data_IF_764046890844
#
_entry.id   IF_764046890844
#
_cell.length_a   1.000
_cell.length_b   1.000
_cell.length_c   1.000
_cell.angle_alpha   90.00
_cell.angle_beta   90.00
_cell.angle_gamma   90.00
#
_symmetry.space_group_name_H-M   'P 1'
#
loop_
_entity.id
_entity.type
_entity.pdbx_description
1 polymer ?
#
# COMPACT_ATOMS: atom_id res chain seq x y z
N UNK A 1 -16.24 0.28 11.42
CA UNK A 1 -16.73 -0.24 10.14
C UNK A 1 -17.11 1.21 9.26
N UNK A 2 -16.09 1.63 8.50
CA UNK A 2 -16.02 2.24 7.42
C UNK A 2 -17.49 2.52 6.78
N UNK A 3 -18.76 2.86 7.43
CA UNK A 3 -19.85 3.26 6.39
C UNK A 3 -19.80 3.70 4.79
N UNK A 4 -19.06 3.97 4.49
CA UNK A 4 -18.72 4.52 2.84
C UNK A 4 -17.94 5.09 2.62
N UNK A 5 -16.51 4.66 2.28
CA UNK A 5 -15.59 4.92 0.98
C UNK A 5 -16.27 5.74 -0.11
N UNK A 6 -17.05 6.59 0.20
CA UNK A 6 -17.37 7.40 -1.25
C UNK A 6 -16.36 8.10 -1.86
N UNK A 7 -15.36 7.52 -2.30
CA UNK A 7 -14.23 7.96 -2.46
C UNK A 7 -14.81 7.54 -4.14
N UNK A 8 -14.84 8.74 -4.71
CA UNK A 8 -14.83 8.95 -6.20
C UNK A 8 -14.03 7.64 -6.54
N UNK A 9 -14.33 7.35 -7.94
CA UNK A 9 -13.61 6.50 -9.09
C UNK A 9 -13.01 7.52 -9.90
N UNK A 10 -11.82 8.62 -8.97
CA UNK A 10 -11.49 9.35 -9.55
C UNK A 10 -10.58 7.92 -10.47
N UNK A 11 -10.31 8.71 -11.84
CA UNK A 11 -9.33 7.69 -13.01
C UNK A 11 -8.29 7.55 -11.94
N UNK A 12 -7.53 6.75 -11.87
CA UNK A 12 -5.55 6.70 -11.56
C UNK A 12 -5.29 6.66 -12.27
N UNK A 13 -4.42 7.98 -12.35
CA UNK A 13 -3.26 8.33 -13.30
C UNK A 13 -2.26 7.32 -13.10
N UNK A 14 -1.46 6.53 -14.32
CA UNK A 14 0.13 6.31 -13.89
C UNK A 14 0.74 7.07 -14.70
N UNK A 15 1.95 7.61 -13.85
CA UNK A 15 3.18 8.27 -14.90
C UNK A 15 4.68 8.07 -14.18
N UNK A 16 5.38 8.48 -14.94
CA UNK A 16 6.32 7.98 -14.81
C UNK A 16 7.18 9.71 -14.25
N UNK A 17 8.40 9.22 -13.94
CA UNK A 17 9.45 10.40 -12.92
C UNK A 17 9.96 11.19 -14.49
N UNK A 18 9.00 13.18 -14.21
CA UNK A 18 9.03 13.86 -15.11
C UNK A 18 8.42 13.78 -15.85
N UNK A 19 7.16 12.98 -16.28
CA UNK A 19 6.31 13.86 -17.26
C UNK A 19 5.00 14.50 -15.95
N UNK A 20 4.87 15.15 -16.85
CA UNK A 20 3.31 16.15 -16.36
C UNK A 20 2.05 15.76 -16.79
N UNK A 21 1.12 15.97 -15.85
CA UNK A 21 -0.34 15.60 -15.77
C UNK A 21 -0.91 16.46 -16.46
N UNK A 22 -0.96 16.82 -17.74
CA UNK A 22 -1.52 17.43 -19.04
C UNK A 22 -3.13 17.11 -19.02
N UNK A 23 -3.84 17.86 -18.27
CA UNK A 23 -5.23 17.76 -18.27
C UNK A 23 -5.75 19.39 -17.44
N UNK A 24 -6.08 20.49 -18.16
CA UNK A 24 -6.65 21.55 -18.49
C UNK A 24 -7.08 21.64 -16.97
N UNK A 25 -6.89 23.34 -16.73
CA UNK A 25 -7.67 23.17 -15.37
C UNK A 25 -9.07 24.67 -16.17
N UNK A 26 -9.79 23.51 -16.54
CA UNK A 26 -11.44 24.16 -16.52
C UNK A 26 -11.78 25.31 -15.90
N UNK A 27 -11.60 26.64 -15.39
CA UNK A 27 -12.38 27.73 -14.70
C UNK A 27 -13.92 27.09 -14.90
N UNK A 28 -14.32 26.92 -13.35
CA UNK A 28 -15.79 27.02 -13.14
C UNK A 28 -15.44 27.52 -12.06
N UNK A 29 -16.35 28.94 -12.35
CA UNK A 29 -16.92 30.42 -11.77
C UNK A 29 -18.02 29.51 -11.34
N UNK A 30 -18.70 29.70 -9.98
CA UNK A 30 -19.40 29.58 -9.44
C UNK A 30 -19.92 30.29 -8.54
N UNK A 31 -20.74 31.56 -8.52
CA UNK A 31 -21.43 32.75 -7.64
C UNK A 31 -22.63 31.93 -7.43
N UNK A 32 -23.06 32.11 -5.96
CA UNK A 32 -24.41 31.83 -5.35
C UNK A 32 -24.49 32.99 -4.12
N UNK A 33 -25.32 34.22 -4.44
CA UNK A 33 -26.05 35.06 -3.93
C UNK A 33 -26.97 33.99 -3.05
N UNK A 34 -27.31 33.81 -1.74
CA UNK A 34 -28.20 33.50 -0.68
C UNK A 34 -29.50 33.48 -0.91
N UNK A 35 -30.21 32.54 -0.01
CA UNK A 35 -31.21 32.97 0.23
C UNK A 35 -31.89 31.80 1.67
N UNK A 36 -31.96 32.00 2.81
CA UNK A 36 -32.44 30.92 3.51
C UNK A 36 -33.85 30.34 3.49
N UNK A 37 -34.22 29.26 3.60
CA UNK A 37 -35.59 28.86 3.97
C UNK A 37 -35.30 27.57 4.91
N UNK A 38 -36.06 27.79 5.54
CA UNK A 38 -36.20 26.53 7.14
C UNK A 38 -37.50 25.59 6.18
N UNK A 39 -37.58 24.44 6.07
CA UNK A 39 -38.73 22.90 6.07
C UNK A 39 -38.07 22.05 6.84
N UNK A 40 -39.19 21.88 7.52
CA UNK A 40 -39.16 20.66 8.58
C UNK A 40 -40.20 19.54 8.32
N UNK A 41 -39.94 18.41 7.46
CA UNK A 41 -40.66 17.58 7.05
C UNK A 41 -39.81 16.39 7.44
N UNK A 42 -40.58 15.73 8.38
CA UNK A 42 -39.97 14.51 9.10
C UNK A 42 -40.22 12.99 7.43
N UNK A 43 -39.32 12.30 6.91
CA UNK A 43 -39.66 11.24 6.73
C UNK A 43 -39.06 10.22 6.90
N UNK A 44 -39.90 9.44 7.91
CA UNK A 44 -39.16 7.91 8.02
C UNK A 44 -38.48 7.41 6.54
N UNK A 45 -37.26 7.69 6.28
CA UNK A 45 -36.89 6.50 5.51
C UNK A 45 -36.41 5.17 6.00
N UNK A 46 -37.48 3.89 5.93
CA UNK A 46 -36.94 2.52 6.11
C UNK A 46 -36.43 2.31 4.42
N UNK A 47 -35.57 1.80 4.02
CA UNK A 47 -35.09 1.30 2.57
C UNK A 47 -33.41 0.67 2.29
N UNK A 48 -32.76 -0.59 1.88
CA UNK A 48 -32.44 -0.74 1.30
C UNK A 48 -30.79 -1.20 1.20
N UNK A 49 -30.77 -2.39 2.58
CA UNK A 49 -29.32 -3.21 2.66
C UNK A 49 -28.63 -3.72 1.49
N UNK A 50 -29.95 -4.19 0.92
CA UNK A 50 -29.79 -6.04 0.04
C UNK A 50 -28.51 -5.34 -1.28
N UNK A 51 -29.14 -4.22 -1.67
CA UNK A 51 -28.37 -3.54 -3.17
C UNK A 51 -26.88 -3.49 -2.90
N UNK A 52 -26.63 -2.76 -1.80
CA UNK A 52 -25.31 -2.25 -1.55
C UNK A 52 -24.39 -3.27 -1.42
N UNK A 53 -24.64 -4.45 -0.47
CA UNK A 53 -23.64 -5.62 -0.17
C UNK A 53 -23.43 -6.55 -1.29
N UNK A 54 -24.20 -6.24 -2.85
CA UNK A 54 -24.48 -6.74 -3.57
C UNK A 54 -23.22 -5.99 -4.26
N UNK A 55 -23.58 -4.67 -4.30
CA UNK A 55 -22.18 -3.97 -5.33
C UNK A 55 -20.78 -4.45 -4.37
N UNK A 56 -20.95 -4.35 -3.27
CA UNK A 56 -19.20 -4.80 -2.77
C UNK A 56 -18.96 -5.69 -2.92
N UNK A 57 -19.54 -6.71 -3.23
CA UNK A 57 -19.28 -8.34 -3.30
C UNK A 57 -18.74 -8.31 -5.06
N UNK A 58 -19.75 -7.64 -5.92
CA UNK A 58 -18.98 -7.84 -6.69
C UNK A 58 -17.72 -7.15 -7.00
N UNK A 59 -17.79 -5.78 -6.73
CA UNK A 59 -16.47 -5.06 -6.88
C UNK A 59 -14.98 -5.88 -6.04
N UNK A 60 -15.18 -6.22 -4.99
CA UNK A 60 -14.21 -7.51 -4.49
C UNK A 60 -14.19 -8.65 -5.07
N UNK A 61 -14.86 -9.49 -5.70
CA UNK A 61 -15.15 -10.01 -6.41
C UNK A 61 -14.47 -10.15 -8.04
N UNK A 62 -14.67 -9.19 -8.65
CA UNK A 62 -13.84 -8.32 -9.35
C UNK A 62 -12.79 -7.93 -9.54
N UNK A 63 -12.23 -7.40 -8.28
CA UNK A 63 -10.58 -7.07 -7.48
C UNK A 63 -10.25 -8.71 -7.52
N UNK A 64 -10.65 -10.02 -7.35
CA UNK A 64 -9.59 -11.09 -7.05
C UNK A 64 -9.89 -12.05 -8.17
N UNK A 65 -10.81 -11.71 -9.20
CA UNK A 65 -10.53 -11.77 -10.29
C UNK A 65 -9.24 -11.63 -11.01
N UNK A 66 -9.17 -10.14 -10.85
CA UNK A 66 -7.87 -9.04 -11.75
C UNK A 66 -6.65 -10.16 -10.73
N UNK A 67 -6.37 -10.32 -9.29
CA UNK A 67 -5.18 -10.55 -9.46
C UNK A 67 -4.93 -11.48 -9.31
N UNK A 68 -6.02 -12.72 -9.50
CA UNK A 68 -5.47 -14.27 -9.78
C UNK A 68 -4.74 -13.82 -11.21
N UNK A 69 -5.46 -13.25 -12.14
CA UNK A 69 -4.77 -12.92 -13.05
C UNK A 69 -3.19 -12.39 -13.18
N UNK A 70 -3.15 -11.35 -12.45
CA UNK A 70 -1.65 -10.46 -12.20
C UNK A 70 -0.81 -11.60 -11.29
N UNK A 71 -1.43 -12.17 -10.25
CA UNK A 71 -0.49 -13.50 -10.02
C UNK A 71 0.01 -14.41 -11.01
N UNK A 72 -0.97 -15.21 -11.77
CA UNK A 72 -0.23 -15.59 -12.51
C UNK A 72 0.31 -15.43 -13.52
N UNK A 73 0.85 -14.36 -13.99
CA UNK A 73 1.51 -13.22 -14.96
C UNK A 73 2.85 -13.18 -13.88
N UNK A 74 3.04 -12.65 -12.72
CA UNK A 74 4.44 -13.01 -11.77
C UNK A 74 4.96 -13.94 -11.44
N UNK A 75 3.72 -15.46 -11.72
CA UNK A 75 4.75 -16.84 -10.97
C UNK A 75 5.11 -16.84 -12.60
N UNK A 76 4.29 -16.67 -13.52
CA UNK A 76 4.73 -17.23 -15.05
C UNK A 76 6.09 -16.64 -15.57
N UNK A 77 6.56 -15.16 -14.89
CA UNK A 77 7.73 -14.74 -15.40
C UNK A 77 8.52 -14.31 -14.26
N UNK A 78 8.41 -15.20 -13.42
CA UNK A 78 9.59 -15.45 -12.02
C UNK A 78 9.37 -14.11 -11.25
N UNK A 79 8.77 -13.19 -11.12
CA UNK A 79 8.71 -11.83 -10.67
C UNK A 79 7.96 -12.12 -9.29
N UNK A 80 9.04 -11.81 -8.17
CA UNK A 80 8.99 -12.11 -6.91
C UNK A 80 7.85 -10.37 -6.49
N UNK A 81 6.58 -10.43 -6.09
CA UNK A 81 5.54 -9.26 -6.30
C UNK A 81 5.45 -8.93 -4.79
N UNK A 82 6.19 -8.28 -4.25
CA UNK A 82 5.98 -7.75 -2.39
C UNK A 82 4.87 -6.57 -2.64
N UNK A 83 3.85 -6.46 -2.00
CA UNK A 83 2.36 -5.00 -1.37
C UNK A 83 3.50 -4.54 -0.17
N UNK A 84 3.40 -3.93 0.08
CA UNK A 84 4.52 -2.97 0.91
C UNK A 84 3.17 -1.89 1.77
N UNK A 85 2.65 -2.44 3.31
CA UNK A 85 1.58 -1.67 3.54
C UNK A 85 1.90 -1.27 4.32
N UNK A 86 1.14 0.45 5.29
CA UNK A 86 1.82 0.67 6.31
C UNK A 86 0.86 1.76 6.66
N UNK A 87 1.16 2.31 8.15
CA UNK A 87 0.36 4.16 8.09
C UNK A 87 1.29 4.97 7.50
N UNK A 88 0.48 6.10 6.65
CA UNK A 88 1.66 7.06 6.58
C UNK A 88 2.91 7.41 7.86
N UNK A 89 4.06 7.55 6.99
CA UNK A 89 5.44 7.63 7.66
C UNK A 89 5.95 6.33 8.44
N UNK A 90 5.48 5.32 8.04
CA UNK A 90 6.24 4.18 8.49
C UNK A 90 7.31 3.37 7.95
N UNK A 91 8.38 4.64 6.93
CA UNK A 91 8.99 4.14 6.75
C UNK A 91 9.34 3.74 5.20
N UNK A 92 8.21 3.03 4.42
CA UNK A 92 8.84 2.04 3.29
C UNK A 92 9.18 3.00 2.29
N UNK A 93 9.24 4.36 1.68
CA UNK A 93 10.17 4.51 0.95
C UNK A 93 11.31 4.72 1.62
N UNK A 94 11.72 4.72 2.42
CA UNK A 94 13.09 4.85 2.90
C UNK A 94 13.57 3.64 2.82
N UNK A 95 12.86 2.61 3.42
CA UNK A 95 13.35 1.30 3.18
C UNK A 95 13.64 0.23 1.97
N UNK A 96 12.50 1.18 1.15
CA UNK A 96 12.82 0.73 -0.77
C UNK A 96 13.79 1.42 -0.81
N UNK A 97 14.48 3.34 -1.03
CA UNK A 97 15.37 3.84 -0.94
C UNK A 97 16.61 3.03 -0.66
N UNK A 98 16.78 2.66 0.44
CA UNK A 98 17.99 1.60 1.18
C UNK A 98 18.08 0.65 0.71
N UNK A 99 17.21 -0.57 0.21
CA UNK A 99 16.88 -1.49 -0.31
C UNK A 99 17.82 -1.73 -1.25
N UNK A 100 17.41 -0.85 -2.56
CA UNK A 100 17.52 -0.65 -3.81
C UNK A 100 19.34 -0.36 -3.52
N UNK A 101 19.32 0.74 -3.10
CA UNK A 101 21.11 1.07 -3.13
C UNK A 101 22.25 -0.01 -2.67
N UNK A 102 21.58 -0.86 -1.56
CA UNK A 102 22.10 -1.48 -1.21
C UNK A 102 22.36 -3.44 -2.08
N UNK A 103 21.21 -3.46 -2.48
CA UNK A 103 20.87 -4.88 -3.15
C UNK A 103 20.50 -4.42 -4.67
N UNK A 104 20.75 -3.32 -5.40
CA UNK A 104 20.31 -3.05 -6.78
C UNK A 104 21.39 -3.82 -7.47
N UNK A 105 22.52 -4.05 -7.24
CA UNK A 105 24.06 -4.81 -7.78
C UNK A 105 23.68 -6.37 -7.93
N UNK A 106 22.93 -6.80 -6.61
CA UNK A 106 22.50 -8.39 -6.41
C UNK A 106 21.31 -8.53 -7.50
N UNK A 107 20.29 -7.36 -7.12
CA UNK A 107 18.53 -8.02 -7.43
C UNK A 107 18.51 -6.85 -8.12
N UNK A 108 17.50 -7.00 -9.58
CA UNK A 108 16.62 -6.56 -10.44
C UNK A 108 14.97 -6.14 -9.97
N UNK A 109 15.58 -4.88 -9.47
CA UNK A 109 14.20 -3.68 -8.96
C UNK A 109 13.11 -3.17 -9.85
N UNK A 110 11.78 -3.43 -9.68
CA UNK A 110 10.81 -2.39 -9.96
C UNK A 110 9.82 -2.15 -9.59
N UNK A 111 9.64 -0.68 -9.32
CA UNK A 111 8.74 -0.02 -7.81
C UNK A 111 7.21 0.68 -8.60
N UNK A 112 6.10 -0.28 -8.06
CA UNK A 112 5.09 0.59 -8.07
C UNK A 112 4.54 1.85 -7.03
N UNK A 113 4.90 3.15 -7.07
CA UNK A 113 4.39 3.72 -5.57
C UNK A 113 3.02 4.35 -5.62
N UNK A 114 2.10 4.03 -4.65
CA UNK A 114 1.03 4.29 -4.54
C UNK A 114 0.81 5.78 -3.59
N UNK A 115 0.52 6.54 -4.17
CA UNK A 115 -0.32 7.44 -3.29
C UNK A 115 -1.80 8.20 -3.70
N UNK A 116 -1.93 8.86 -2.80
CA UNK A 116 -3.00 10.01 -3.50
C UNK A 116 -2.53 10.67 -4.61
N UNK A 117 -1.90 11.86 -3.82
CA UNK A 117 -1.15 12.89 -4.82
C UNK A 117 0.29 12.98 -4.97
N UNK A 118 0.95 13.64 -5.85
CA UNK A 118 2.48 14.16 -6.08
C UNK A 118 3.28 12.93 -6.56
N UNK A 119 4.53 13.22 -6.74
CA UNK A 119 5.40 12.61 -6.99
C UNK A 119 6.77 12.24 -6.79
N UNK A 120 6.44 12.52 -4.80
CA UNK A 120 7.54 13.08 -4.32
C UNK A 120 8.52 11.63 -4.24
N UNK A 121 7.64 10.18 -3.80
CA UNK A 121 7.88 9.10 -3.41
C UNK A 121 8.66 8.34 -4.64
N UNK A 122 8.36 8.75 -6.20
CA UNK A 122 8.58 8.12 -6.95
C UNK A 122 10.01 8.70 -7.66
N UNK A 123 10.01 10.11 -7.46
CA UNK A 123 10.91 11.34 -7.59
C UNK A 123 12.45 10.63 -6.96
N UNK A 124 11.79 10.16 -5.58
CA UNK A 124 12.82 10.00 -4.53
C UNK A 124 13.65 8.15 -4.87
N UNK A 125 12.62 7.78 -5.11
CA UNK A 125 13.24 6.52 -5.47
C UNK A 125 13.74 6.27 -7.21
N UNK A 126 13.30 7.48 -7.76
CA UNK A 126 14.49 7.42 -9.40
C UNK A 126 14.99 7.49 -9.04
N UNK A 127 16.09 8.80 -7.94
CA UNK A 127 17.41 9.37 -7.68
C UNK A 127 18.03 7.81 -7.19
N UNK A 128 17.65 6.62 -6.76
CA UNK A 128 18.04 5.54 -6.12
C UNK A 128 18.87 4.52 -7.62
N UNK A 129 17.83 4.56 -8.63
CA UNK A 129 18.35 3.95 -9.75
C UNK A 129 17.45 2.77 -10.67
N UNK A 130 15.98 3.08 -9.34
CA UNK A 130 15.59 2.01 -9.87
C UNK A 130 14.29 2.11 -11.05
N UNK A 131 14.06 1.42 -11.93
CA UNK A 131 12.64 2.24 -12.75
C UNK A 131 11.20 2.23 -11.98
N UNK A 132 10.76 2.95 -11.62
CA UNK A 132 9.26 3.43 -10.83
C UNK A 132 8.52 3.98 -11.95
N UNK A 133 7.23 3.82 -11.36
CA UNK A 133 5.91 4.60 -12.15
C UNK A 133 5.10 4.99 -10.54
N UNK A 134 4.30 5.88 -10.82
CA UNK A 134 3.73 6.70 -9.77
C UNK A 134 2.41 6.25 -10.11
N UNK A 135 1.48 5.65 -9.52
CA UNK A 135 -0.31 5.45 -9.25
C UNK A 135 -0.41 6.36 -8.34
N UNK A 136 -1.65 7.91 -9.08
CA UNK A 136 -1.87 8.78 -8.11
C UNK A 136 -3.23 8.00 -8.71
N UNK A 137 -3.82 7.97 -7.14
CA UNK A 137 -5.37 7.12 -6.60
C UNK A 137 -6.35 8.34 -6.63
N UNK A 138 -5.69 9.54 -6.52
CA UNK A 138 -6.98 10.76 -6.37
C UNK A 138 -7.54 10.55 -5.08
N UNK A 139 -8.71 9.87 -4.69
CA UNK A 139 -9.40 10.42 -3.42
C UNK A 139 -9.32 8.55 -2.77
N UNK A 140 -8.78 7.72 -3.81
CA UNK A 140 -8.74 6.47 -3.17
C UNK A 140 -7.56 6.14 -2.38
N UNK A 141 -8.11 5.24 -1.20
CA UNK A 141 -6.99 5.09 -0.15
C UNK A 141 -6.56 3.87 -0.28
N UNK A 142 -6.29 3.30 -1.70
CA UNK A 142 -5.97 1.74 -1.88
C UNK A 142 -5.22 1.63 -3.18
N UNK A 143 -4.27 0.91 -3.72
CA UNK A 143 -4.16 0.17 -4.99
C UNK A 143 -4.84 -1.18 -4.78
N UNK A 144 -5.59 -1.39 -6.38
CA UNK A 144 -5.94 -2.46 -6.49
C UNK A 144 -5.48 -2.98 -7.80
N UNK A 145 -5.55 -4.29 -7.95
CA UNK A 145 -5.38 -5.55 -9.24
C UNK A 145 -5.44 -4.79 -10.36
N UNK A 146 -6.43 -4.12 -11.03
CA UNK A 146 -6.57 -3.26 -12.04
C UNK A 146 -5.34 -2.32 -12.44
N UNK A 147 -5.29 -1.47 -11.26
CA UNK A 147 -3.73 -0.45 -10.69
C UNK A 147 -2.56 -1.12 -10.99
N UNK A 148 -2.55 -2.31 -10.43
CA UNK A 148 -1.49 -3.01 -10.60
C UNK A 148 -1.19 -3.61 -11.82
N UNK A 149 -1.99 -3.85 -12.11
CA UNK A 149 -2.13 -4.34 -13.82
C UNK A 149 -1.14 -3.62 -15.14
N UNK A 150 -2.18 -2.16 -14.99
CA UNK A 150 -1.55 -0.87 -15.54
C UNK A 150 -0.19 -0.39 -15.40
N UNK A 151 -0.13 -0.58 -14.06
CA UNK A 151 1.32 -0.16 -13.86
C UNK A 151 2.43 -0.83 -14.18
N UNK A 152 2.17 -2.05 -14.04
CA UNK A 152 3.65 -3.24 -14.83
C UNK A 152 3.24 -3.49 -16.06
N UNK A 153 2.40 -3.20 -17.07
CA UNK A 153 2.71 -2.73 -18.25
C UNK A 153 3.17 -1.43 -18.62
N UNK A 154 3.05 -0.03 -18.02
CA UNK A 154 3.70 0.79 -18.27
C UNK A 154 5.21 0.64 -17.93
N UNK A 155 5.44 -0.21 -16.78
CA UNK A 155 6.94 -0.52 -16.25
C UNK A 155 7.79 -0.76 -17.37
N UNK A 156 7.25 -1.93 -17.68
CA UNK A 156 7.71 -3.07 -18.86
C UNK A 156 8.42 -3.98 -17.67
N UNK A 157 8.11 -4.52 -16.55
CA UNK A 157 8.94 -5.58 -15.89
C UNK A 157 9.38 -6.68 -16.09
N UNK A 158 10.75 -6.36 -16.13
CA UNK A 158 11.87 -7.54 -16.68
C UNK A 158 11.14 -9.09 -15.72
N UNK A 159 11.26 -10.49 -16.81
CA UNK A 159 11.67 -11.56 -16.32
C UNK A 159 12.56 -11.41 -14.99
N UNK A 160 12.15 -12.61 -13.74
CA UNK A 160 13.13 -12.62 -12.58
C UNK A 160 13.23 -11.57 -11.89
N UNK A 161 12.69 -10.37 -11.78
CA UNK A 161 12.72 -9.11 -11.07
C UNK A 161 12.30 -9.46 -9.81
N UNK A 162 12.08 -8.82 -8.77
CA UNK A 162 11.77 -8.18 -7.69
C UNK A 162 10.51 -6.92 -8.04
N UNK A 163 9.41 -7.29 -8.16
CA UNK A 163 8.20 -6.05 -7.83
C UNK A 163 7.85 -5.75 -6.70
N UNK A 164 8.56 -4.07 -6.05
CA UNK A 164 8.20 -3.66 -4.95
C UNK A 164 6.60 -2.45 -5.45
N UNK A 165 5.55 -3.40 -4.55
CA UNK A 165 4.28 -2.56 -4.69
C UNK A 165 4.28 -1.32 -3.29
N UNK A 166 4.09 -0.41 -3.71
CA UNK A 166 4.52 0.45 -2.25
C UNK A 166 3.08 0.98 -2.33
N UNK A 167 1.79 0.38 -1.36
CA UNK A 167 0.93 0.94 -0.99
C UNK A 167 0.50 2.22 -0.73
N UNK A 168 -0.67 2.81 -1.16
CA UNK A 168 -1.10 4.09 0.11
C UNK A 168 -1.22 3.85 1.43
N UNK A 169 -0.80 4.81 2.27
CA UNK A 169 0.01 4.78 3.59
C UNK A 169 -1.83 4.67 4.38
N UNK A 170 -2.30 3.63 4.64
CA UNK A 170 -3.67 3.22 4.67
C UNK A 170 -3.91 1.30 5.71
N UNK A 171 -4.06 1.26 7.00
CA UNK A 171 -3.57 0.19 7.52
C UNK A 171 -5.20 -0.59 7.36
N UNK A 172 -6.14 -0.24 6.90
CA UNK A 172 -7.77 -0.06 6.62
C UNK A 172 -8.14 -0.74 5.39
N UNK A 173 -7.82 -0.19 4.11
CA UNK A 173 -8.22 -0.11 2.98
C UNK A 173 -7.87 -1.44 2.52
N UNK A 174 -6.43 -0.80 2.45
CA UNK A 174 -5.62 -2.04 1.87
C UNK A 174 -5.97 -3.37 2.40
N UNK A 175 -6.43 -3.53 3.31
CA UNK A 175 -6.38 -5.15 3.96
C UNK A 175 -7.64 -6.14 3.15
N UNK A 176 -8.39 -5.30 2.74
CA UNK A 176 -9.63 -6.02 1.84
C UNK A 176 -9.16 -6.52 0.36
N UNK A 177 -7.68 -5.88 0.19
CA UNK A 177 -7.82 -5.76 -2.06
C UNK A 177 -6.57 -6.68 -1.86
N UNK A 178 -6.54 -7.83 -2.80
CA UNK A 178 -5.38 -8.76 -2.94
C UNK A 178 -5.22 -7.96 -4.40
N UNK A 179 -4.19 -7.86 -4.85
CA UNK A 179 -3.31 -7.23 -6.28
C UNK A 179 -2.68 -8.22 -6.81
N UNK A 180 -2.53 -9.55 -6.59
CA UNK A 180 -2.02 -10.44 -6.58
C UNK A 180 -0.45 -10.80 -6.08
N UNK A 181 -0.04 -9.90 -5.59
CA UNK A 181 0.97 -10.26 -4.83
C UNK A 181 1.81 -11.75 -4.40
N UNK A 182 3.00 -12.00 -4.43
CA UNK A 182 3.12 -13.09 -3.23
C UNK A 182 3.00 -12.85 -1.69
N UNK A 183 3.67 -11.87 -1.27
CA UNK A 183 3.49 -12.25 -0.09
C UNK A 183 3.26 -10.28 0.17
N UNK A 184 3.04 -9.92 1.33
CA UNK A 184 2.10 -9.00 1.75
C UNK A 184 3.46 -8.34 3.23
N UNK A 185 4.09 -7.59 2.90
CA UNK A 185 4.88 -6.70 3.91
C UNK A 185 4.14 -5.57 4.89
N UNK A 186 3.54 -5.91 5.69
CA UNK A 186 3.12 -4.62 6.57
C UNK A 186 4.30 -4.04 7.43
N UNK A 187 4.57 -3.21 7.45
CA UNK A 187 5.17 -2.36 8.17
C UNK A 187 4.61 -0.88 8.81
N UNK A 188 5.13 -1.08 10.47
CA UNK A 188 4.68 -0.41 11.85
C UNK A 188 6.01 0.48 11.88
N UNK A 189 5.72 1.56 12.35
CA UNK A 189 7.13 1.97 13.30
C UNK A 189 6.74 1.59 14.92
N UNK A 190 8.59 2.31 15.70
CA UNK A 190 8.00 2.52 16.93
C UNK A 190 7.12 3.80 17.76
N UNK A 191 6.97 4.33 16.23
CA UNK A 191 6.33 5.79 17.25
C UNK A 191 4.83 6.00 17.08
N UNK A 192 4.07 4.75 16.85
CA UNK A 192 2.99 4.75 16.21
C UNK A 192 2.21 3.83 17.11
N UNK A 193 2.82 3.65 18.28
CA UNK A 193 2.06 2.61 19.53
C UNK A 193 2.34 0.78 19.27
N UNK A 194 2.14 0.23 20.47
CA UNK A 194 2.70 -1.25 19.96
C UNK A 194 1.20 -1.96 19.89
N UNK A 195 -0.12 -1.25 20.11
CA UNK A 195 -1.54 -2.17 20.24
C UNK A 195 -2.22 -1.67 18.48
N UNK A 196 -1.03 -1.74 17.64
CA UNK A 196 -1.62 -1.50 15.97
C UNK A 196 -2.30 -3.04 15.88
N UNK A 197 -0.99 -4.12 16.06
CA UNK A 197 -1.98 -5.12 15.58
C UNK A 197 -3.26 -5.87 16.05
N UNK A 198 -3.84 -4.89 17.69
CA UNK A 198 -4.91 -5.07 18.02
C UNK A 198 -5.88 -4.10 17.17
N UNK A 199 -5.92 -2.92 16.65
CA UNK A 199 -6.31 -1.86 16.02
C UNK A 199 -6.98 -2.27 14.71
N UNK A 200 -5.87 -3.07 13.77
CA UNK A 200 -6.11 -3.35 12.34
C UNK A 200 -5.99 -5.03 12.03
N UNK A 201 -6.79 -5.56 12.80
CA UNK A 201 -6.58 -6.98 12.97
C UNK A 201 -6.45 -7.77 11.67
N UNK A 202 -7.09 -7.49 10.81
CA UNK A 202 -7.36 -7.85 9.29
C UNK A 202 -6.07 -7.40 8.51
N UNK A 203 -5.09 -6.33 8.50
CA UNK A 203 -4.10 -5.98 7.85
C UNK A 203 -3.10 -6.84 8.32
N UNK A 204 -2.88 -7.23 9.69
CA UNK A 204 -1.86 -7.84 10.25
C UNK A 204 -2.51 -9.40 9.77
N UNK A 205 -3.31 -9.80 9.96
CA UNK A 205 -3.99 -11.30 9.70
C UNK A 205 -3.69 -11.30 7.84
N UNK A 206 -3.56 -10.64 7.07
CA UNK A 206 -3.14 -10.89 6.15
C UNK A 206 -2.15 -10.99 5.25
N UNK A 207 -1.37 -10.34 6.26
CA UNK A 207 0.58 -9.87 6.18
C UNK A 207 0.89 -11.13 6.26
N UNK A 208 2.32 -11.55 5.47
CA UNK A 208 3.61 -12.45 5.65
C UNK A 208 4.19 -12.34 6.36
N UNK A 209 4.46 -11.21 6.38
CA UNK A 209 5.55 -10.51 6.74
C UNK A 209 5.33 -8.78 7.82
N UNK A 210 6.04 -9.08 9.11
CA UNK A 210 5.56 -7.30 9.89
C UNK A 210 6.95 -7.12 9.83
N UNK A 211 7.02 -5.96 9.21
CA UNK A 211 8.57 -5.15 9.92
C UNK A 211 8.21 -4.13 10.98
N UNK A 212 8.67 -3.89 11.08
CA UNK A 212 8.80 -3.33 13.21
C UNK A 212 10.19 -2.06 12.88
N UNK A 213 9.35 -1.54 12.29
CA UNK A 213 11.16 -0.52 11.90
C UNK A 213 11.18 1.14 13.09
N UNK A 214 12.21 1.97 12.98
CA UNK A 214 12.59 2.75 13.79
C UNK A 214 12.76 2.33 14.93
N UNK A 215 13.79 1.28 15.23
CA UNK A 215 14.07 0.68 16.42
C UNK A 215 15.17 1.14 17.27
N UNK A 216 15.78 2.72 16.59
CA UNK A 216 17.00 3.48 16.80
C UNK A 216 16.29 4.19 17.52
N UNK A 217 14.84 4.54 17.31
CA UNK A 217 14.02 5.41 18.31
C UNK A 217 13.23 4.71 19.63
N UNK A 218 13.73 3.77 20.04
CA UNK A 218 13.32 2.97 21.26
C UNK A 218 13.75 3.72 22.66
N UNK A 219 15.17 4.22 22.98
CA UNK A 219 16.03 4.92 23.55
C UNK A 219 14.53 6.38 23.90
N UNK A 220 14.19 6.58 23.05
CA UNK A 220 13.13 7.76 23.49
C UNK A 220 11.80 7.94 23.32
N UNK A 221 11.16 6.30 23.41
CA UNK A 221 9.67 6.12 23.52
C UNK A 221 9.56 4.65 24.40
N UNK A 222 8.31 5.40 25.14
CA UNK A 222 7.79 4.04 25.84
C UNK A 222 7.07 3.26 25.09
N UNK A 223 8.03 2.68 24.04
CA UNK A 223 7.17 1.56 23.02
C UNK A 223 7.98 0.12 23.47
N UNK A 224 6.70 -1.10 23.74
CA UNK A 224 7.31 -2.35 23.91
C UNK A 224 7.31 -3.02 22.62
N UNK A 225 8.84 -3.76 21.97
CA UNK A 225 8.56 -4.27 20.88
C UNK A 225 8.27 -5.78 21.16
N UNK A 226 8.31 -6.33 22.28
CA UNK A 226 7.68 -7.70 22.67
C UNK A 226 6.46 -7.79 22.63
N UNK A 227 5.53 -6.61 23.14
CA UNK A 227 4.47 -6.33 24.03
C UNK A 227 3.72 -6.78 22.02
N UNK A 228 4.30 -5.98 21.10
CA UNK A 228 3.57 -5.64 19.86
C UNK A 228 4.07 -6.81 19.26
N UNK A 229 5.02 -7.35 19.20
CA UNK A 229 5.25 -8.79 18.53
C UNK A 229 3.86 -10.00 19.19
N UNK A 230 3.76 -10.02 20.60
CA UNK A 230 2.85 -11.10 21.12
C UNK A 230 1.79 -10.65 19.95
N UNK A 231 1.09 -9.73 20.25
CA UNK A 231 0.02 -8.88 20.08
C UNK A 231 -0.50 -9.24 18.27
N UNK A 232 0.51 -8.74 17.46
CA UNK A 232 0.79 -9.39 16.18
C UNK A 232 0.69 -10.51 16.26
N UNK A 233 1.68 -11.92 16.54
CA UNK A 233 1.07 -13.11 16.90
C UNK A 233 0.00 -13.59 17.20
N UNK A 234 -0.73 -13.00 17.95
CA UNK A 234 -2.42 -13.04 19.01
C UNK A 234 -3.07 -13.23 17.43
N UNK A 235 -3.05 -12.34 16.60
CA UNK A 235 -3.84 -11.81 15.50
C UNK A 235 -2.94 -12.96 13.98
N UNK A 236 -2.03 -13.32 13.82
CA UNK A 236 -1.46 -13.84 12.58
C UNK A 236 -0.54 -14.84 13.50
N UNK A 237 -0.37 -16.23 14.07
CA UNK A 237 0.46 -17.18 14.65
C UNK A 237 1.30 -17.14 13.60
N UNK A 238 1.50 -17.19 12.17
CA UNK A 238 2.12 -17.81 10.95
C UNK A 238 2.92 -16.32 10.62
N UNK A 239 2.73 -15.40 10.73
CA UNK A 239 3.78 -13.85 10.74
C UNK A 239 5.27 -13.64 11.14
N UNK A 240 6.30 -14.17 10.22
CA UNK A 240 7.21 -13.70 10.44
C UNK A 240 7.25 -11.89 11.22
N UNK A 241 8.22 -11.69 11.82
CA UNK A 241 8.33 -10.41 12.88
C UNK A 241 9.93 -10.66 12.49
N UNK A 242 10.04 -9.33 11.83
CA UNK A 242 11.57 -7.97 11.65
C UNK A 242 11.91 -7.01 12.30
N UNK A 243 12.60 -6.80 13.11
CA UNK A 243 12.50 -5.81 13.65
C UNK A 243 13.90 -4.75 13.24
N UNK A 244 13.75 -3.78 12.57
CA UNK A 244 15.16 -2.91 12.63
C UNK A 244 14.50 -1.38 12.68
N UNK A 245 15.99 -0.73 12.08
CA UNK A 245 15.90 0.36 11.60
C UNK A 245 16.72 0.51 10.00
N UNK A 246 15.65 1.53 9.52
CA UNK A 246 16.15 2.09 8.30
C UNK A 246 17.13 3.26 8.44
N UNK A 247 17.34 3.68 9.73
CA UNK A 247 18.25 4.92 9.61
C UNK A 247 19.73 4.34 10.11
N UNK A 248 19.71 3.48 11.20
CA UNK A 248 21.16 2.85 11.43
C UNK A 248 21.68 2.07 10.39
N UNK A 249 20.56 1.33 9.96
CA UNK A 249 21.25 -0.08 9.33
C UNK A 249 20.69 -1.67 10.16
N UNK A 250 20.31 -1.48 11.50
CA UNK A 250 20.54 -2.06 12.54
C UNK A 250 18.82 -3.34 11.74
N UNK A 251 19.34 -4.30 11.91
CA UNK A 251 18.19 -5.65 11.15
C UNK A 251 18.04 -5.52 9.78
N UNK A 252 18.59 -4.41 8.96
CA UNK A 252 18.19 -4.54 7.92
C UNK A 252 18.91 -5.44 6.97
N UNK A 253 19.87 -7.03 6.87
CA UNK A 253 20.43 -8.18 7.08
C UNK A 253 19.15 -9.28 6.96
N UNK A 254 18.08 -8.85 7.61
CA UNK A 254 17.62 -9.93 8.34
C UNK A 254 16.33 -9.86 6.75
N UNK A 255 15.84 -8.47 6.84
CA UNK A 255 15.31 -7.92 5.62
C UNK A 255 15.62 -8.51 4.06
N UNK A 256 17.10 -8.47 4.00
CA UNK A 256 18.19 -8.70 2.75
C UNK A 256 17.48 -10.37 2.81
N UNK A 257 17.86 -11.06 3.78
CA UNK A 257 18.13 -12.42 3.88
C UNK A 257 16.43 -12.78 3.35
N UNK A 258 15.67 -12.70 3.88
CA UNK A 258 14.16 -12.75 3.86
C UNK A 258 13.85 -12.89 2.26
N UNK A 259 14.10 -11.65 1.84
CA UNK A 259 14.34 -11.31 0.28
C UNK A 259 14.84 -12.43 -1.20
N UNK A 260 15.90 -12.78 -0.44
CA UNK A 260 16.57 -13.75 -0.71
C UNK A 260 16.05 -14.92 -0.89
N UNK A 261 15.12 -15.18 0.52
CA UNK A 261 14.75 -16.64 0.63
C UNK A 261 13.57 -16.77 -0.40
N UNK A 262 12.44 -15.72 -0.47
CA UNK A 262 11.30 -15.69 -1.00
C UNK A 262 11.97 -15.68 -2.47
N UNK A 263 12.72 -15.12 -3.19
CA UNK A 263 13.08 -15.23 -4.44
C UNK A 263 13.77 -16.64 -4.95
N UNK A 264 14.01 -17.39 -4.23
CA UNK A 264 14.24 -18.82 -4.53
C UNK A 264 13.34 -19.74 -4.54
N UNK A 265 12.18 -19.49 -3.79
CA UNK A 265 10.83 -20.13 -4.04
C UNK A 265 9.73 -20.14 -4.84
#
# INVERSE_FOLDING_TARGET
MCDTCGCGQGKATILKPGEENSKNHGKTTHTHDGETHTHDHSHSHDHSHPRKVKIEQDVLGKNNLLAERNRGFFQAKNILALNLVSSPGSGKTSLLERTIKEKGKELTFFIIEGDQQTMNDANRIAKVGAPVVQVNTGEGCHLDADMVNRAVQRLEVADKAVLMIENVGNLVCPAMFDLGESSRVVIISTTEGEDKPLKYPYMFRSSNLCIINKTDLLPYLDFDVEKAREYALQINPDLKIIELSVKSGEGMDQWYDWLKQEMKD
#
